data_IF_109990316468
#
_entry.id   IF_109990316468
#
_cell.length_a   1.000
_cell.length_b   1.000
_cell.length_c   1.000
_cell.angle_alpha   90.00
_cell.angle_beta   90.00
_cell.angle_gamma   90.00
#
_symmetry.space_group_name_H-M   'P 1'
#
loop_
_entity.id
_entity.type
_entity.pdbx_description
1 polymer ?
#
# COMPACT_ATOMS: atom_id res chain seq x y z
N UNK A 1 -21.16 5.88 46.52
CA UNK A 1 -19.88 5.05 45.98
C UNK A 1 -20.45 3.81 45.23
N UNK A 2 -20.11 3.92 43.70
CA UNK A 2 -20.18 2.85 42.39
C UNK A 2 -18.91 2.37 43.13
N UNK A 3 -19.27 1.08 43.17
CA UNK A 3 -18.41 -0.11 42.92
C UNK A 3 -17.71 0.24 41.72
N UNK A 4 -16.28 0.13 41.58
CA UNK A 4 -15.49 0.04 40.72
C UNK A 4 -15.80 -2.03 40.26
N UNK A 5 -14.93 -2.36 38.96
CA UNK A 5 -14.55 -3.37 38.33
C UNK A 5 -15.88 -4.40 37.73
N UNK A 6 -16.19 -4.16 36.57
CA UNK A 6 -16.74 -4.90 35.49
C UNK A 6 -15.69 -4.47 34.20
N UNK A 7 -14.45 -4.39 34.17
CA UNK A 7 -13.64 -4.35 33.26
C UNK A 7 -13.42 -5.59 33.00
N UNK A 8 -13.89 -6.38 32.81
CA UNK A 8 -13.25 -7.79 32.32
C UNK A 8 -13.26 -8.11 31.16
N UNK A 9 -12.00 -7.91 30.20
CA UNK A 9 -11.80 -8.12 28.85
C UNK A 9 -12.87 -9.17 28.30
N UNK A 10 -14.37 -9.61 28.03
CA UNK A 10 -14.96 -10.44 27.73
C UNK A 10 -14.40 -11.15 26.87
N UNK A 11 -13.46 -11.08 26.07
CA UNK A 11 -12.62 -11.74 24.71
C UNK A 11 -11.66 -12.60 25.41
N UNK A 12 -11.45 -12.32 26.73
CA UNK A 12 -10.31 -13.55 27.24
C UNK A 12 -10.74 -14.51 27.77
N UNK A 13 -12.41 -14.69 28.13
CA UNK A 13 -12.73 -16.18 28.57
C UNK A 13 -13.40 -16.61 27.34
N UNK A 14 -13.42 -16.15 26.51
CA UNK A 14 -13.48 -16.98 24.99
C UNK A 14 -12.92 -17.93 24.27
N UNK A 15 -13.06 -19.00 24.12
CA UNK A 15 -12.29 -20.10 23.56
C UNK A 15 -11.70 -19.46 22.23
N UNK A 16 -10.69 -19.75 21.72
CA UNK A 16 -9.98 -18.58 20.96
C UNK A 16 -10.15 -18.66 19.37
N UNK A 17 -10.53 -19.85 19.41
CA UNK A 17 -11.56 -20.16 18.11
C UNK A 17 -12.72 -19.43 17.80
N UNK A 18 -13.54 -18.79 19.16
CA UNK A 18 -14.20 -18.38 18.85
C UNK A 18 -14.33 -16.88 19.00
N UNK A 19 -13.03 -16.32 19.67
CA UNK A 19 -12.66 -15.06 19.19
C UNK A 19 -12.23 -14.42 17.83
N UNK A 20 -11.43 -15.67 17.36
CA UNK A 20 -11.07 -15.59 15.82
C UNK A 20 -12.62 -15.40 14.97
N UNK A 21 -13.71 -16.91 15.57
CA UNK A 21 -14.53 -16.12 14.19
C UNK A 21 -14.86 -15.07 14.72
N UNK A 22 -15.39 -14.61 15.75
CA UNK A 22 -15.57 -12.70 15.68
C UNK A 22 -14.80 -12.12 15.18
N UNK A 23 -13.84 -12.05 15.52
CA UNK A 23 -13.04 -10.84 14.57
C UNK A 23 -12.42 -11.68 12.72
N UNK A 24 -13.01 -12.35 12.68
CA UNK A 24 -13.27 -12.58 11.21
C UNK A 24 -14.54 -11.67 9.90
N UNK A 25 -15.08 -11.71 11.28
CA UNK A 25 -16.30 -10.27 10.75
C UNK A 25 -16.41 -8.58 10.92
N UNK A 26 -15.00 -8.56 11.60
CA UNK A 26 -14.73 -7.36 11.79
C UNK A 26 -14.03 -6.40 10.64
N UNK A 27 -14.05 -5.02 10.35
CA UNK A 27 -13.82 -4.52 9.35
C UNK A 27 -12.40 -4.59 9.17
N UNK A 28 -11.38 -4.25 8.27
CA UNK A 28 -10.55 -4.37 8.21
C UNK A 28 -9.28 -3.42 9.20
N UNK A 29 -10.43 -1.81 9.22
CA UNK A 29 -9.74 -1.05 9.67
C UNK A 29 -9.47 -1.18 11.36
N UNK A 30 -10.78 -2.05 11.94
CA UNK A 30 -11.01 -2.46 13.71
C UNK A 30 -9.91 -3.48 13.52
N UNK A 31 -9.51 -4.49 12.56
CA UNK A 31 -8.57 -5.64 12.90
C UNK A 31 -7.19 -4.87 12.96
N UNK A 32 -6.83 -3.95 12.26
CA UNK A 32 -5.63 -3.55 11.61
C UNK A 32 -5.53 -2.35 13.33
N UNK A 33 -6.38 -1.88 13.59
CA UNK A 33 -6.17 -1.37 15.39
C UNK A 33 -6.26 -2.10 16.34
N UNK A 34 -6.90 -3.39 16.06
CA UNK A 34 -6.87 -4.16 17.23
C UNK A 34 -5.47 -4.99 17.44
N UNK A 35 -4.88 -4.78 16.63
CA UNK A 35 -4.00 -5.77 16.26
C UNK A 35 -2.66 -4.76 17.03
N UNK A 36 -2.74 -3.65 16.86
CA UNK A 36 -1.24 -2.55 17.35
C UNK A 36 -2.21 -2.57 18.73
N UNK A 37 -2.85 -3.04 19.60
CA UNK A 37 -3.24 -3.02 21.12
C UNK A 37 -3.21 -4.34 21.77
N UNK A 38 -2.87 -5.68 20.90
CA UNK A 38 -2.92 -6.72 21.63
C UNK A 38 -1.27 -7.14 21.87
N UNK A 39 -0.62 -8.13 22.85
CA UNK A 39 0.21 -8.79 22.76
C UNK A 39 1.01 -9.17 21.10
N UNK A 40 2.28 -9.14 21.32
CA UNK A 40 2.82 -9.71 19.80
C UNK A 40 2.48 -11.80 19.36
N UNK A 41 2.30 -12.02 20.56
CA UNK A 41 1.65 -13.61 20.14
C UNK A 41 0.56 -13.95 19.69
N UNK A 42 -0.57 -12.74 20.04
CA UNK A 42 -1.50 -12.42 19.01
C UNK A 42 -1.43 -11.64 18.16
N UNK A 43 -0.90 -11.12 17.83
CA UNK A 43 -0.78 -10.59 16.18
C UNK A 43 -0.43 -11.39 15.12
N UNK A 44 0.64 -12.39 15.63
CA UNK A 44 0.32 -13.52 14.27
C UNK A 44 -1.08 -13.51 14.13
N UNK A 45 -1.92 -14.17 14.90
CA UNK A 45 -3.46 -14.45 14.50
C UNK A 45 -4.23 -13.69 13.74
N UNK A 46 -4.03 -11.89 14.21
CA UNK A 46 -5.02 -11.21 13.64
C UNK A 46 -4.39 -10.71 11.99
N UNK A 47 -3.21 -11.22 11.65
CA UNK A 47 -2.16 -11.04 10.58
C UNK A 47 -2.66 -12.04 9.73
N UNK A 48 -2.92 -12.83 10.31
CA UNK A 48 -3.24 -14.54 9.35
C UNK A 48 -4.67 -14.10 8.72
N UNK A 49 -5.38 -13.72 9.39
CA UNK A 49 -7.12 -12.95 9.17
C UNK A 49 -7.21 -11.59 8.52
N UNK A 50 -5.97 -10.81 8.71
CA UNK A 50 -5.91 -9.92 7.43
C UNK A 50 -5.66 -9.81 6.45
N UNK A 51 -4.74 -11.16 5.80
CA UNK A 51 -4.14 -11.70 4.90
C UNK A 51 -5.77 -12.21 3.72
N UNK A 52 -5.97 -12.98 4.95
CA UNK A 52 -7.25 -13.68 4.36
C UNK A 52 -8.75 -12.40 4.24
N UNK A 53 -8.93 -11.48 4.41
CA UNK A 53 -9.64 -10.76 4.53
C UNK A 53 -10.05 -10.36 2.76
N UNK A 54 -11.54 -10.36 2.37
CA UNK A 54 -11.21 -10.36 1.07
C UNK A 54 -10.95 -8.83 0.13
N UNK A 55 -10.72 -7.34 1.11
CA UNK A 55 -10.50 -6.39 0.83
C UNK A 55 -9.10 -6.69 0.33
N UNK A 56 -8.09 -7.27 1.46
CA UNK A 56 -6.69 -7.54 0.93
C UNK A 56 -6.55 -8.28 0.10
N UNK A 57 -7.08 -9.78 0.07
CA UNK A 57 -6.78 -10.83 -0.34
C UNK A 57 -7.45 -10.63 -2.03
N UNK A 58 -7.90 -10.33 -2.61
CA UNK A 58 -8.69 -9.80 -3.83
C UNK A 58 -8.19 -8.60 -4.37
N UNK A 59 -7.06 -7.75 -3.83
CA UNK A 59 -7.10 -6.51 -4.70
C UNK A 59 -5.03 -6.59 -4.57
N UNK A 60 -4.94 -6.17 -5.99
CA UNK A 60 -3.60 -6.34 -5.82
C UNK A 60 -2.73 -4.51 -5.91
N UNK A 61 -1.61 -4.47 -5.65
CA UNK A 61 -1.11 -2.98 -4.77
C UNK A 61 0.60 -2.78 -6.02
N UNK A 62 -0.13 -2.21 -6.85
CA UNK A 62 1.20 -2.11 -7.85
C UNK A 62 1.73 -0.53 -8.14
N UNK A 63 3.15 -0.52 -8.22
CA UNK A 63 3.68 0.85 -8.46
C UNK A 63 4.55 0.82 -9.84
N UNK A 64 4.07 2.04 -10.14
CA UNK A 64 4.14 2.35 -11.56
C UNK A 64 5.55 3.44 -11.33
N UNK A 65 6.45 3.56 -12.01
CA UNK A 65 7.48 4.19 -12.49
C UNK A 65 7.95 4.43 -13.52
N UNK A 66 8.30 6.05 -13.83
CA UNK A 66 8.71 6.25 -15.11
C UNK A 66 9.98 7.14 -15.10
N UNK A 67 10.72 6.77 -15.80
CA UNK A 67 12.22 8.02 -16.34
C UNK A 67 11.58 9.64 -16.83
N UNK A 68 12.48 10.04 -17.07
CA UNK A 68 12.55 11.60 -16.39
C UNK A 68 11.55 12.68 -17.21
N UNK A 69 11.21 12.26 -18.38
CA UNK A 69 10.32 12.88 -19.15
C UNK A 69 9.20 13.51 -18.88
N UNK A 70 8.74 13.15 -17.29
CA UNK A 70 7.27 13.50 -16.93
C UNK A 70 6.99 14.60 -16.11
N UNK A 71 8.39 15.22 -15.80
CA UNK A 71 8.12 16.00 -14.96
C UNK A 71 7.27 17.04 -15.50
N UNK A 72 7.61 17.36 -17.05
CA UNK A 72 6.60 18.53 -17.59
C UNK A 72 5.25 18.35 -18.14
N UNK A 73 4.77 17.20 -17.95
CA UNK A 73 3.34 16.68 -18.30
C UNK A 73 2.33 17.34 -16.91
N UNK A 74 3.09 16.55 -15.92
CA UNK A 74 2.48 16.29 -14.35
C UNK A 74 3.05 17.08 -13.37
N UNK A 75 2.83 18.41 -12.45
CA UNK A 75 3.62 18.76 -11.39
C UNK A 75 3.23 18.38 -10.05
N UNK A 76 3.81 17.83 -8.93
CA UNK A 76 3.64 17.83 -7.57
C UNK A 76 2.39 18.24 -7.14
N UNK A 77 1.26 17.81 -6.95
CA UNK A 77 -0.03 18.88 -6.27
C UNK A 77 -1.11 18.34 -7.79
N UNK A 78 -0.92 18.56 -8.81
CA UNK A 78 -1.87 18.42 -9.66
C UNK A 78 -2.92 17.18 -9.42
N UNK A 79 -4.38 17.13 -9.33
CA UNK A 79 -5.40 16.52 -9.74
C UNK A 79 -5.66 15.56 -10.80
N UNK A 80 -5.29 14.51 -10.81
CA UNK A 80 -5.18 13.51 -12.36
C UNK A 80 -6.45 13.67 -13.48
N UNK A 81 -6.54 13.48 -14.31
CA UNK A 81 -8.34 13.10 -14.29
C UNK A 81 -8.83 11.83 -14.32
N UNK A 82 -9.61 12.10 -13.37
CA UNK A 82 -11.06 10.88 -12.99
C UNK A 82 -11.07 9.54 -14.12
N UNK A 83 -10.48 8.31 -13.96
CA UNK A 83 -10.94 7.63 -14.98
C UNK A 83 -11.99 6.85 -14.60
N UNK A 84 -13.00 6.45 -15.73
CA UNK A 84 -14.00 5.79 -15.40
C UNK A 84 -13.88 4.52 -14.57
N UNK A 85 -14.62 3.73 -13.73
CA UNK A 85 -14.33 2.06 -12.66
C UNK A 85 -14.16 1.51 -13.59
N UNK A 86 -14.35 1.59 -15.12
CA UNK A 86 -14.60 0.31 -15.76
C UNK A 86 -13.18 0.01 -16.47
N UNK A 87 -12.58 0.64 -16.70
CA UNK A 87 -11.49 0.00 -17.51
C UNK A 87 -10.53 -1.26 -17.29
N UNK A 88 -10.87 -1.96 -17.50
CA UNK A 88 -9.83 -3.30 -17.48
C UNK A 88 -8.30 -2.66 -17.77
N UNK A 89 -6.73 -2.96 -17.30
CA UNK A 89 -5.46 -2.33 -17.67
C UNK A 89 -5.56 -3.83 -18.80
N UNK A 90 -5.71 -3.07 -20.39
CA UNK A 90 -4.90 -3.50 -21.50
C UNK A 90 -3.48 -2.54 -21.68
N UNK A 91 -2.47 -3.06 -22.39
CA UNK A 91 -1.33 -2.91 -22.44
C UNK A 91 -1.29 -1.36 -22.97
N UNK A 92 -2.58 -1.08 -23.96
CA UNK A 92 -2.61 0.04 -24.56
C UNK A 92 -2.96 1.52 -23.60
N UNK A 93 -4.09 0.97 -22.19
CA UNK A 93 -4.20 1.58 -21.08
C UNK A 93 -3.48 1.65 -20.36
N UNK A 94 -2.39 1.80 -20.17
CA UNK A 94 -1.08 2.42 -19.47
C UNK A 94 -0.68 3.42 -19.20
N UNK A 95 -0.80 3.89 -20.77
CA UNK A 95 -0.67 5.32 -20.40
C UNK A 95 -2.06 6.64 -20.21
N UNK A 96 -3.06 6.01 -20.50
CA UNK A 96 -4.14 6.85 -19.62
C UNK A 96 -4.16 6.74 -17.85
N UNK A 97 -4.09 5.54 -17.53
CA UNK A 97 -4.20 5.41 -15.98
C UNK A 97 -3.06 6.14 -15.33
N UNK A 98 -1.52 5.86 -16.29
CA UNK A 98 -1.10 7.13 -15.23
C UNK A 98 -0.34 8.33 -15.66
N UNK A 99 -0.64 8.86 -16.84
CA UNK A 99 0.21 9.58 -17.42
C UNK A 99 1.24 9.75 -18.05
N UNK A 100 2.17 8.27 -17.73
CA UNK A 100 3.43 8.04 -17.33
C UNK A 100 3.71 7.11 -18.33
N UNK A 101 4.14 7.93 -19.75
CA UNK A 101 4.77 7.31 -20.84
C UNK A 101 6.23 5.82 -20.33
N UNK A 102 6.28 4.93 -21.34
CA UNK A 102 7.76 4.23 -20.31
C UNK A 102 7.56 3.40 -19.40
N UNK A 103 6.28 3.76 -18.23
CA UNK A 103 6.57 3.28 -17.01
C UNK A 103 6.23 1.69 -16.96
N UNK A 104 7.51 1.51 -15.57
CA UNK A 104 7.90 0.24 -14.99
C UNK A 104 7.12 0.08 -13.90
N UNK A 105 6.32 -1.18 -14.10
CA UNK A 105 5.34 -2.05 -13.48
C UNK A 105 6.53 -2.50 -12.13
N UNK A 106 5.64 -2.37 -11.44
CA UNK A 106 6.89 -3.23 -9.98
C UNK A 106 5.57 -3.55 -8.82
N UNK A 107 4.99 -5.32 -9.16
CA UNK A 107 4.28 -5.74 -8.28
C UNK A 107 4.81 -5.40 -6.46
N UNK A 108 4.09 -5.27 -6.39
CA UNK A 108 4.21 -4.98 -4.48
C UNK A 108 3.26 -5.97 -3.40
N UNK A 109 4.31 -7.25 -3.04
CA UNK A 109 3.80 -7.93 -1.84
C UNK A 109 3.53 -7.15 -0.47
N UNK A 110 2.36 -7.81 0.23
CA UNK A 110 2.34 -7.22 1.44
C UNK A 110 3.60 -8.54 2.20
N UNK A 111 3.92 -8.02 2.91
CA UNK A 111 4.96 -8.93 3.83
C UNK A 111 4.89 -8.51 4.90
N UNK A 112 4.25 -7.59 6.07
CA UNK A 112 4.24 -7.39 7.11
C UNK A 112 3.34 -6.33 7.57
N UNK A 113 2.24 -5.84 8.52
CA UNK A 113 1.96 -5.38 9.06
C UNK A 113 2.64 -4.52 10.17
N UNK A 114 2.81 -2.94 9.55
CA UNK A 114 3.57 -2.36 10.85
C UNK A 114 2.54 -1.14 11.60
N UNK A 115 3.50 -0.49 12.42
CA UNK A 115 2.34 0.26 13.55
C UNK A 115 1.93 1.48 13.01
N UNK A 116 2.73 2.41 11.29
CA UNK A 116 2.36 3.06 10.69
C UNK A 116 1.90 2.78 9.64
N UNK A 117 1.36 1.12 8.81
CA UNK A 117 0.75 0.77 7.77
C UNK A 117 1.30 -0.72 7.57
N UNK A 118 0.92 -0.88 6.60
CA UNK A 118 0.44 -1.90 5.55
C UNK A 118 1.89 -1.86 5.27
N UNK A 119 3.24 -2.58 4.95
CA UNK A 119 4.49 -2.68 4.42
C UNK A 119 4.70 -3.71 3.47
N UNK A 120 4.72 -2.84 1.97
CA UNK A 120 5.02 -3.92 1.01
C UNK A 120 6.38 -3.69 0.46
N UNK A 121 6.87 -4.90 -0.08
CA UNK A 121 8.19 -5.21 -0.51
C UNK A 121 7.70 -5.37 -2.37
N UNK A 122 8.75 -5.17 -3.49
CA UNK A 122 8.95 -5.84 -4.42
C UNK A 122 8.44 -7.26 -4.70
N UNK A 123 7.71 -7.75 -5.27
CA UNK A 123 7.90 -9.05 -5.75
C UNK A 123 9.35 -9.87 -6.73
N UNK A 124 9.84 -8.61 -7.86
CA UNK A 124 10.92 -8.86 -8.09
C UNK A 124 12.20 -7.48 -7.93
N UNK A 125 13.07 -7.60 -8.06
CA UNK A 125 14.21 -7.03 -7.87
C UNK A 125 14.52 -5.90 -9.58
N UNK A 126 14.08 -5.06 -9.57
CA UNK A 126 14.17 -4.53 -10.63
C UNK A 126 14.73 -3.03 -10.67
N UNK A 127 15.97 -2.52 -11.14
CA UNK A 127 16.82 -1.39 -11.69
C UNK A 127 16.22 -0.65 -12.35
N UNK A 128 15.97 0.12 -12.44
CA UNK A 128 16.25 1.24 -13.40
C UNK A 128 16.45 2.64 -13.51
N UNK A 129 16.97 3.04 -14.73
CA UNK A 129 17.70 4.24 -14.88
C UNK A 129 16.61 5.47 -14.57
N UNK A 130 17.39 6.73 -14.10
CA UNK A 130 16.86 8.08 -13.71
C UNK A 130 18.38 8.92 -13.61
N UNK A 131 18.01 10.28 -13.92
CA UNK A 131 19.23 11.61 -14.50
C UNK A 131 18.82 12.28 -12.89
N UNK A 132 17.39 12.42 -12.58
CA UNK A 132 16.88 13.10 -11.60
C UNK A 132 15.34 13.07 -10.69
N UNK A 133 14.45 12.88 -10.74
CA UNK A 133 13.21 12.91 -9.98
C UNK A 133 12.20 11.81 -10.99
N UNK A 134 12.25 11.21 -10.42
CA UNK A 134 11.18 10.09 -11.43
C UNK A 134 9.73 10.31 -10.86
N UNK A 135 8.63 9.88 -11.89
CA UNK A 135 7.16 9.72 -11.49
C UNK A 135 7.16 8.35 -11.26
N UNK A 136 6.17 8.64 -10.14
CA UNK A 136 5.31 7.70 -9.29
C UNK A 136 4.25 7.43 -9.24
N UNK A 137 3.67 6.33 -9.35
CA UNK A 137 2.07 5.87 -9.46
C UNK A 137 1.85 4.70 -8.37
N UNK A 138 1.54 4.85 -7.16
CA UNK A 138 0.87 3.91 -6.26
C UNK A 138 -0.50 3.51 -6.77
N UNK A 139 -0.81 2.24 -7.04
CA UNK A 139 -2.22 2.23 -7.98
C UNK A 139 -2.83 0.62 -7.09
N UNK A 140 -3.80 0.64 -6.82
CA UNK A 140 -4.65 -0.34 -5.99
C UNK A 140 -5.26 -0.92 -7.05
N UNK A 141 -5.40 -1.74 -7.32
CA UNK A 141 -6.15 -3.25 -8.49
C UNK A 141 -7.11 -3.91 -7.89
N UNK A 142 -8.24 -4.10 -7.73
CA UNK A 142 -9.18 -4.80 -7.23
C UNK A 142 -9.37 -6.15 -8.81
N UNK A 143 -10.22 -7.09 -8.50
CA UNK A 143 -10.05 -8.30 -9.89
C UNK A 143 -10.33 -7.58 -10.85
N UNK A 144 -9.66 -8.33 -12.31
CA UNK A 144 -9.98 -8.18 -13.32
C UNK A 144 -9.03 -7.04 -13.37
N UNK A 145 -8.02 -6.72 -12.75
CA UNK A 145 -6.71 -5.17 -12.57
C UNK A 145 -7.91 -3.65 -13.06
N UNK A 146 -9.31 -4.20 -12.49
CA UNK A 146 -9.80 -2.71 -12.49
C UNK A 146 -9.23 -1.75 -11.28
N UNK A 147 -8.93 -0.50 -11.55
CA UNK A 147 -8.43 0.90 -11.03
C UNK A 147 -9.37 1.11 -9.89
N UNK A 148 -8.87 0.64 -8.66
CA UNK A 148 -10.11 1.07 -7.43
C UNK A 148 -9.51 2.38 -6.43
N UNK A 149 -8.15 2.57 -6.55
CA UNK A 149 -7.48 4.18 -6.07
C UNK A 149 -5.88 4.24 -7.06
N UNK A 150 -5.68 5.25 -6.93
CA UNK A 150 -4.35 5.58 -7.64
C UNK A 150 -3.53 7.10 -6.83
N UNK A 151 -2.44 7.03 -6.48
CA UNK A 151 -1.61 8.04 -6.26
C UNK A 151 -0.20 8.68 -7.03
N UNK A 152 -0.11 9.67 -7.72
CA UNK A 152 0.49 9.74 -8.72
C UNK A 152 1.82 11.12 -7.73
N UNK A 153 3.07 10.98 -7.87
CA UNK A 153 3.97 11.53 -6.97
C UNK A 153 5.45 12.08 -8.23
N UNK A 154 5.80 12.72 -7.80
CA UNK A 154 7.30 12.73 -8.09
C UNK A 154 8.25 12.08 -6.83
N UNK A 155 9.41 11.26 -7.11
CA UNK A 155 10.02 11.30 -5.90
C UNK A 155 11.70 11.66 -6.72
N UNK A 156 12.50 11.84 -5.83
CA UNK A 156 13.78 11.52 -6.19
C UNK A 156 14.33 10.53 -5.27
N UNK A 157 15.00 9.32 -6.07
CA UNK A 157 15.57 8.09 -5.84
C UNK A 157 17.08 8.34 -4.64
N UNK A 158 17.88 9.59 -5.05
CA UNK A 158 18.65 10.04 -4.48
C UNK A 158 18.63 10.35 -2.87
N UNK A 159 17.15 10.71 -2.38
CA UNK A 159 17.07 11.11 -1.26
C UNK A 159 16.68 9.73 -0.28
N UNK A 160 16.36 8.51 -0.74
CA UNK A 160 16.18 7.06 -0.06
C UNK A 160 14.91 7.14 -0.13
N UNK A 161 14.38 8.11 1.56
CA UNK A 161 12.85 7.74 1.48
C UNK A 161 12.06 8.37 0.91
N UNK A 162 10.90 8.80 0.42
CA UNK A 162 9.68 9.52 -0.40
C UNK A 162 8.58 9.78 0.51
N UNK A 163 8.02 10.54 1.74
CA UNK A 163 6.74 10.02 2.54
C UNK A 163 6.25 12.02 1.89
N UNK A 164 4.77 11.46 1.69
CA UNK A 164 3.69 12.71 1.68
C UNK A 164 2.61 12.62 2.40
N UNK A 165 2.36 13.01 3.72
CA UNK A 165 1.02 12.97 4.45
C UNK A 165 -0.01 13.19 3.60
N UNK A 166 -1.16 12.70 4.09
CA UNK A 166 -2.43 12.98 3.67
C UNK A 166 -3.02 12.44 2.71
N UNK A 167 -2.00 11.66 1.59
CA UNK A 167 -2.26 10.58 0.27
C UNK A 167 -2.39 9.31 0.55
N UNK A 168 -1.28 8.43 0.19
CA UNK A 168 -1.46 7.31 0.78
C UNK A 168 -0.86 6.57 1.84
N UNK A 169 -0.63 7.97 3.04
CA UNK A 169 -0.45 7.71 4.40
C UNK A 169 1.03 6.74 4.38
N UNK A 170 1.94 7.62 3.62
CA UNK A 170 3.14 6.00 4.25
C UNK A 170 4.17 6.82 3.32
N UNK A 171 4.94 6.04 2.67
CA UNK A 171 6.17 6.35 1.88
C UNK A 171 7.12 5.17 1.14
N UNK A 172 7.70 5.50 -0.18
CA UNK A 172 8.42 4.66 -0.80
C UNK A 172 10.09 4.48 -0.42
N UNK A 173 10.64 3.81 -0.54
CA UNK A 173 12.36 3.67 0.30
C UNK A 173 12.72 3.54 -1.15
N UNK A 174 14.10 3.97 -1.78
CA UNK A 174 14.90 3.63 -2.49
C UNK A 174 15.98 3.29 -2.79
N UNK A 175 16.68 2.46 -3.55
CA UNK A 175 18.18 2.32 -3.29
C UNK A 175 19.16 2.42 -4.62
N UNK A 176 19.94 3.17 -4.21
CA UNK A 176 20.62 4.06 -5.77
C UNK A 176 21.35 3.25 -5.87
N UNK A 177 22.45 2.61 -6.37
CA UNK A 177 23.06 1.42 -7.31
C UNK A 177 24.54 2.48 -7.07
N UNK A 178 25.71 1.46 -6.85
CA UNK A 178 26.84 2.33 -6.57
C UNK A 178 27.59 3.29 -7.69
N UNK A 179 27.16 3.32 -9.22
CA UNK A 179 27.55 3.61 -9.88
C UNK A 179 26.53 5.14 -10.51
N UNK A 180 25.79 5.29 -9.45
CA UNK A 180 25.12 6.89 -9.62
C UNK A 180 23.83 6.50 -10.71
N UNK A 181 23.14 7.14 -11.20
CA UNK A 181 21.81 6.67 -11.85
C UNK A 181 21.13 5.60 -12.61
N UNK A 182 21.13 4.64 -11.62
CA UNK A 182 20.50 3.40 -11.42
C UNK A 182 19.55 3.66 -10.07
N UNK A 183 18.35 3.38 -9.85
CA UNK A 183 17.73 2.89 -8.55
C UNK A 183 17.06 2.09 -8.35
N UNK A 184 16.19 0.72 -7.78
CA UNK A 184 15.51 0.35 -7.29
C UNK A 184 14.56 0.88 -6.11
N UNK A 185 13.22 0.41 -6.51
CA UNK A 185 12.37 0.41 -5.04
C UNK A 185 12.71 -0.71 -4.17
N UNK A 186 12.84 -0.47 -2.55
CA UNK A 186 13.58 -1.19 -1.66
C UNK A 186 12.09 -2.15 -1.22
N UNK A 187 11.27 -0.95 -0.36
CA UNK A 187 10.34 -1.19 0.68
C UNK A 187 9.24 0.13 -0.23
N UNK A 188 8.03 -0.24 0.19
CA UNK A 188 6.73 0.61 0.64
C UNK A 188 6.07 0.52 1.80
N UNK A 189 5.46 1.45 2.25
CA UNK A 189 4.64 1.93 3.26
C UNK A 189 3.28 2.10 3.09
N UNK A 190 1.39 2.14 3.04
CA UNK A 190 0.61 2.40 2.63
C UNK A 190 0.01 2.29 4.25
N UNK A 191 -1.10 3.41 4.20
CA UNK A 191 -2.39 3.62 5.31
C UNK A 191 -3.48 1.95 4.96
N UNK A 192 -3.49 1.46 5.91
CA UNK A 192 -4.70 0.48 5.61
C UNK A 192 -6.00 0.42 5.38
N UNK A 193 -6.26 2.04 5.45
CA UNK A 193 -7.73 2.67 4.87
C UNK A 193 -7.69 2.93 3.10
N UNK A 194 -6.38 2.77 2.30
CA UNK A 194 -6.25 2.09 1.34
C UNK A 194 -6.87 1.49 0.57
N UNK A 195 -7.18 -0.17 1.54
CA UNK A 195 -7.54 -1.07 1.05
C UNK A 195 -9.19 -1.08 1.49
N UNK A 196 -9.44 -0.07 2.22
CA UNK A 196 -11.19 0.42 2.74
C UNK A 196 -12.10 1.06 1.40
N UNK A 197 -13.20 0.84 1.39
CA UNK A 197 -14.00 2.06 0.36
C UNK A 197 -14.53 3.18 1.21
#
# INVERSE_FOLDING_TARGET
MLSSEVNSYPLVYLPFEIVLHILSFLPILDLYYLRNYLPKDYQRYIDAILLRHPNLSSRRLVLRVSAPHLMYTYHPGMCLPSIPNDYALSDECNELITGLPTARTINMRIQRFGPKGIELFPEEDQWFRHTDAVGVAVVLLEKENRVAKRSLHAADPRKGVFARQGYFEGGIDFETGSQGGTARVRSMTVGVQWFCN
#
